data_IF_453307742154
#
_entry.id   IF_453307742154
#
_cell.length_a   1.000
_cell.length_b   1.000
_cell.length_c   1.000
_cell.angle_alpha   90.00
_cell.angle_beta   90.00
_cell.angle_gamma   90.00
#
_symmetry.space_group_name_H-M   'P 1'
#
loop_
_entity.id
_entity.type
_entity.pdbx_description
1 polymer ?
#
# COMPACT_ATOMS: atom_id res chain seq x y z
N UNK A 1 4.98 19.91 -2.70
CA UNK A 1 5.77 21.18 -1.15
C UNK A 1 6.84 21.37 -0.76
N UNK A 2 7.62 20.19 -1.52
CA UNK A 2 9.42 20.01 -1.62
C UNK A 2 10.31 21.52 -2.06
N UNK A 3 9.77 21.92 -2.78
CA UNK A 3 10.33 23.23 -3.52
C UNK A 3 10.63 24.22 -2.27
N UNK A 4 12.06 24.93 -1.86
CA UNK A 4 12.33 25.78 -1.34
C UNK A 4 11.79 27.18 -1.41
N UNK A 5 11.11 27.34 -2.70
CA UNK A 5 10.84 28.49 -3.66
C UNK A 5 9.51 28.38 -4.55
N UNK A 6 8.77 29.41 -4.93
CA UNK A 6 7.86 29.22 -5.71
C UNK A 6 7.95 30.98 -6.17
N UNK A 7 7.65 30.65 -7.68
CA UNK A 7 7.73 31.22 -8.46
C UNK A 7 6.70 31.94 -8.79
N UNK A 8 6.58 33.23 -8.35
CA UNK A 8 5.42 34.20 -8.68
C UNK A 8 5.39 34.28 -10.11
N UNK A 9 4.14 34.89 -10.56
CA UNK A 9 4.33 35.22 -11.95
C UNK A 9 3.07 35.93 -12.18
N UNK A 10 3.08 37.39 -11.54
CA UNK A 10 1.63 38.17 -11.44
C UNK A 10 1.66 38.72 -13.17
N UNK A 11 -0.09 39.08 -13.31
CA UNK A 11 0.17 39.60 -14.47
C UNK A 11 0.60 40.67 -15.01
N UNK A 12 1.52 40.92 -16.46
CA UNK A 12 2.28 42.00 -16.08
C UNK A 12 3.41 42.76 -15.68
N UNK A 13 4.00 41.71 -14.22
CA UNK A 13 5.11 41.92 -13.68
C UNK A 13 6.04 41.11 -13.83
N UNK A 14 7.22 41.45 -12.97
CA UNK A 14 8.32 40.36 -13.57
C UNK A 14 8.09 39.31 -12.43
N UNK A 15 8.35 38.12 -12.78
CA UNK A 15 8.95 36.45 -12.05
C UNK A 15 9.45 36.85 -10.66
N UNK A 16 9.05 36.65 -9.96
CA UNK A 16 9.07 37.03 -8.07
C UNK A 16 9.38 35.64 -7.69
N UNK A 17 10.53 34.81 -7.34
CA UNK A 17 11.00 34.11 -6.66
C UNK A 17 10.87 34.31 -4.94
N UNK A 18 9.98 33.47 -4.24
CA UNK A 18 9.13 33.60 -3.02
C UNK A 18 9.76 32.25 -1.78
N UNK A 19 10.17 32.47 -0.88
CA UNK A 19 10.34 31.28 0.18
C UNK A 19 8.63 30.35 0.16
N UNK A 20 9.22 29.29 -0.27
CA UNK A 20 7.62 27.96 -0.05
C UNK A 20 7.47 28.40 1.76
N UNK A 21 6.26 28.99 1.71
CA UNK A 21 5.89 28.45 3.27
C UNK A 21 4.18 27.84 3.52
N UNK A 22 4.04 26.82 2.07
CA UNK A 22 2.57 26.44 2.13
C UNK A 22 3.03 25.48 3.32
N UNK A 23 1.84 25.42 3.54
CA UNK A 23 1.27 24.16 4.65
C UNK A 23 0.16 23.58 3.82
N UNK A 24 -0.06 22.25 3.76
CA UNK A 24 -1.94 22.09 3.52
C UNK A 24 -2.11 20.87 4.59
N UNK A 25 -3.62 21.11 5.39
CA UNK A 25 -4.38 20.59 5.68
C UNK A 25 -5.48 19.74 5.02
N UNK A 26 -5.50 18.90 4.94
CA UNK A 26 -6.74 17.92 4.54
C UNK A 26 -7.75 17.41 5.48
N UNK A 27 -9.00 17.15 5.35
CA UNK A 27 -9.95 16.64 6.21
C UNK A 27 -10.73 15.88 4.88
N UNK A 28 -10.78 14.64 5.55
CA UNK A 28 -11.89 13.65 4.48
C UNK A 28 -12.64 12.60 5.26
N UNK A 29 -13.83 12.23 5.16
CA UNK A 29 -14.55 10.70 5.70
C UNK A 29 -14.31 9.71 4.85
N UNK A 30 -13.32 9.94 3.74
CA UNK A 30 -12.89 8.57 3.38
C UNK A 30 -11.42 8.15 3.49
N UNK A 31 -11.35 6.96 3.56
CA UNK A 31 -9.79 6.46 4.09
C UNK A 31 -8.83 6.47 2.37
N UNK A 32 -9.27 7.34 1.90
CA UNK A 32 -8.14 7.67 1.08
C UNK A 32 -7.84 9.05 1.05
N UNK A 33 -7.41 9.99 1.26
CA UNK A 33 -7.51 11.28 1.20
C UNK A 33 -6.05 12.08 0.37
N UNK A 34 -5.26 11.47 0.31
CA UNK A 34 -4.22 11.23 -0.55
C UNK A 34 -3.20 10.24 -0.97
N UNK A 35 -2.56 9.94 -1.69
CA UNK A 35 -1.91 8.67 -2.59
C UNK A 35 -0.56 9.06 -1.96
N UNK A 36 -0.68 7.74 -1.04
CA UNK A 36 0.68 7.67 -0.20
C UNK A 36 1.00 6.13 -0.83
N UNK A 37 2.19 6.38 -1.08
CA UNK A 37 3.25 5.25 -1.64
C UNK A 37 2.91 4.04 -0.74
N UNK A 38 2.73 2.82 -0.89
CA UNK A 38 2.57 1.87 -0.20
C UNK A 38 3.59 1.06 0.00
N UNK A 39 4.63 1.21 0.32
CA UNK A 39 6.39 1.11 0.47
C UNK A 39 6.62 1.74 1.94
N UNK A 40 5.71 2.55 2.69
CA UNK A 40 5.98 2.85 3.88
C UNK A 40 7.21 3.97 3.90
N UNK A 41 8.04 4.14 2.77
CA UNK A 41 8.95 5.26 2.61
C UNK A 41 8.41 6.92 2.85
N UNK A 42 7.15 6.84 2.68
CA UNK A 42 6.47 8.26 2.55
C UNK A 42 6.46 8.98 4.39
N UNK A 43 7.08 9.79 4.19
CA UNK A 43 7.54 11.08 5.22
C UNK A 43 6.97 12.43 5.24
N UNK A 44 5.99 12.66 4.12
CA UNK A 44 5.67 14.19 3.70
C UNK A 44 4.33 14.16 4.51
N UNK A 45 3.78 13.22 5.10
CA UNK A 45 2.20 13.26 5.23
C UNK A 45 2.16 12.62 6.61
N UNK A 46 1.43 13.43 8.05
CA UNK A 46 1.06 13.40 8.82
C UNK A 46 0.15 12.50 8.53
N UNK A 47 -0.72 11.63 9.07
CA UNK A 47 -2.29 11.26 8.95
C UNK A 47 -2.58 11.02 10.35
N UNK A 48 -3.57 11.48 10.73
CA UNK A 48 -4.46 11.26 11.54
C UNK A 48 -6.14 10.62 11.82
N UNK A 49 -6.39 9.71 12.46
CA UNK A 49 -7.74 9.36 12.41
C UNK A 49 -8.46 10.52 13.66
N UNK A 50 -9.49 11.26 13.60
CA UNK A 50 -10.31 11.77 14.62
C UNK A 50 -11.31 10.80 14.70
N UNK A 51 -11.38 10.63 16.20
CA UNK A 51 -12.49 9.83 16.40
C UNK A 51 -13.68 10.34 16.38
N UNK A 52 -14.98 9.58 16.78
CA UNK A 52 -15.92 10.33 16.49
C UNK A 52 -16.64 10.46 18.13
N UNK A 53 -16.28 10.22 19.07
CA UNK A 53 -17.12 9.99 20.40
C UNK A 53 -17.82 11.31 20.49
N UNK A 54 -17.37 12.35 19.94
CA UNK A 54 -18.33 13.56 19.69
C UNK A 54 -18.97 14.37 18.20
N UNK A 55 -18.84 13.06 17.96
CA UNK A 55 -19.91 13.27 16.51
C UNK A 55 -20.89 13.79 17.22
N UNK A 56 -21.30 14.98 16.60
CA UNK A 56 -22.95 15.84 16.72
C UNK A 56 -23.12 15.98 17.97
N UNK A 57 -22.40 16.41 18.82
CA UNK A 57 -22.18 16.76 20.04
C UNK A 57 -21.49 18.46 20.24
N UNK A 58 -23.56 18.82 19.99
CA UNK A 58 -23.32 20.32 19.81
C UNK A 58 -23.16 20.44 21.69
N UNK A 59 -23.07 20.33 22.48
CA UNK A 59 -22.48 20.55 24.29
C UNK A 59 -21.03 20.26 24.42
N UNK A 60 -20.73 19.34 23.57
CA UNK A 60 -18.81 19.91 23.75
C UNK A 60 -18.59 21.02 22.64
N UNK A 61 -19.29 21.43 21.63
CA UNK A 61 -18.51 21.68 20.28
C UNK A 61 -19.24 23.98 20.72
N UNK A 62 -20.51 23.80 21.27
CA UNK A 62 -20.65 24.89 21.27
C UNK A 62 -19.83 26.16 22.08
N UNK A 63 -18.80 25.78 23.43
CA UNK A 63 -18.23 26.65 24.29
C UNK A 63 -16.62 26.96 23.32
N UNK A 64 -16.50 25.81 22.60
CA UNK A 64 -15.12 25.79 21.56
C UNK A 64 -15.28 26.96 20.90
N UNK A 65 -16.60 27.01 19.83
CA UNK A 65 -17.20 28.11 19.25
C UNK A 65 -17.23 29.31 19.44
N UNK A 66 -17.85 29.59 20.95
CA UNK A 66 -17.80 31.00 21.63
C UNK A 66 -16.68 31.35 21.68
N UNK A 67 -15.86 30.44 22.21
CA UNK A 67 -13.97 31.13 22.48
C UNK A 67 -13.82 31.16 21.28
N UNK A 68 -13.74 30.57 20.10
CA UNK A 68 -13.18 30.65 18.98
C UNK A 68 -13.36 32.10 18.41
N UNK A 69 -15.13 32.42 18.82
CA UNK A 69 -15.34 33.84 17.94
C UNK A 69 -15.14 34.77 18.88
N UNK A 70 -14.60 34.27 20.05
CA UNK A 70 -14.36 35.44 21.08
C UNK A 70 -12.83 35.61 21.36
N UNK A 71 -12.20 36.04 21.97
CA UNK A 71 -10.44 36.49 22.24
C UNK A 71 -9.57 34.91 21.89
N UNK A 72 -10.06 33.66 21.73
CA UNK A 72 -9.73 32.48 21.76
C UNK A 72 -8.37 32.48 20.40
N UNK A 73 -9.04 32.89 19.19
CA UNK A 73 -8.57 32.96 18.08
C UNK A 73 -7.20 33.74 17.75
N UNK A 74 -7.04 34.89 18.14
CA UNK A 74 -6.09 35.98 18.81
C UNK A 74 -4.81 35.20 19.81
N UNK A 75 -5.61 34.35 21.06
CA UNK A 75 -4.79 33.97 21.86
C UNK A 75 -4.23 32.41 21.60
N UNK A 76 -4.89 31.73 20.32
CA UNK A 76 -4.25 30.66 19.37
C UNK A 76 -3.15 31.42 18.78
N UNK A 77 -3.02 32.57 18.08
CA UNK A 77 -2.61 32.72 16.71
C UNK A 77 -1.44 33.28 17.95
N UNK A 78 -1.29 33.85 18.84
CA UNK A 78 0.04 34.33 19.81
C UNK A 78 0.82 33.35 19.94
N UNK A 79 -0.30 32.25 20.67
CA UNK A 79 0.41 31.11 21.09
C UNK A 79 1.20 30.98 20.13
N UNK A 80 0.73 29.79 18.84
CA UNK A 80 1.30 29.75 17.50
C UNK A 80 2.74 30.58 17.28
N UNK A 81 2.58 31.16 17.29
CA UNK A 81 3.58 32.38 17.06
C UNK A 81 4.82 32.62 17.67
N UNK A 82 4.48 32.42 19.24
CA UNK A 82 5.56 32.52 20.16
C UNK A 82 5.88 30.63 20.64
N UNK A 83 5.37 30.09 19.98
CA UNK A 83 5.79 28.36 20.67
C UNK A 83 7.05 28.02 20.32
N UNK A 84 8.10 27.43 20.67
CA UNK A 84 9.64 27.13 20.83
C UNK A 84 9.29 25.58 21.14
N UNK A 85 9.29 24.76 20.05
CA UNK A 85 9.59 23.56 20.00
C UNK A 85 10.17 23.04 21.13
N UNK A 86 11.71 23.93 21.42
CA UNK A 86 12.49 23.63 22.36
C UNK A 86 12.27 23.13 23.79
N UNK A 87 11.21 24.10 23.88
CA UNK A 87 10.40 23.65 25.26
C UNK A 87 10.21 22.08 25.95
N UNK A 88 9.55 22.04 24.72
CA UNK A 88 8.95 20.68 24.44
C UNK A 88 10.04 19.08 24.20
N UNK A 89 11.16 19.81 24.03
CA UNK A 89 12.25 18.52 23.84
C UNK A 89 12.21 18.90 22.51
N UNK A 90 11.76 19.20 21.44
CA UNK A 90 11.54 18.90 20.36
C UNK A 90 13.08 19.65 19.55
N UNK A 91 13.17 19.31 18.73
CA UNK A 91 14.28 19.89 17.64
C UNK A 91 13.73 20.33 15.88
N UNK A 92 13.99 21.52 15.64
CA UNK A 92 12.96 21.84 14.24
C UNK A 92 13.41 21.06 13.17
N UNK A 93 14.82 20.20 13.30
CA UNK A 93 15.37 18.55 12.27
C UNK A 93 13.89 18.02 12.42
N UNK A 94 13.49 17.69 13.80
CA UNK A 94 12.52 16.50 13.88
C UNK A 94 11.46 16.55 13.36
N UNK A 95 10.59 17.98 13.17
CA UNK A 95 9.76 18.55 12.91
C UNK A 95 9.49 18.32 11.08
N UNK A 96 10.75 18.01 10.52
CA UNK A 96 10.76 17.60 9.00
C UNK A 96 10.21 16.35 8.32
N UNK A 97 10.42 15.52 9.39
CA UNK A 97 9.67 13.87 9.53
C UNK A 97 8.17 13.59 9.69
N UNK A 98 7.04 13.47 9.06
CA UNK A 98 5.97 13.30 9.80
C UNK A 98 6.10 12.08 10.53
N UNK A 99 5.79 12.23 11.90
CA UNK A 99 6.01 10.69 12.97
C UNK A 99 5.07 9.78 12.39
N UNK A 100 5.45 8.59 12.60
CA UNK A 100 4.56 7.23 12.15
C UNK A 100 3.18 7.51 13.27
N UNK A 101 2.32 6.98 12.09
CA UNK A 101 0.69 6.91 12.70
C UNK A 101 0.51 5.30 12.44
N UNK A 102 -0.56 4.99 13.50
CA UNK A 102 -1.17 3.61 12.89
C UNK A 102 -1.98 4.17 11.72
N UNK A 103 -2.53 5.25 10.98
CA UNK A 103 -3.16 5.33 9.88
C UNK A 103 -2.40 5.19 8.77
N UNK A 104 -2.06 5.91 8.83
CA UNK A 104 -0.71 5.75 7.96
C UNK A 104 -0.46 4.88 6.67
N UNK A 105 -0.10 3.51 7.28
CA UNK A 105 -0.06 2.31 6.98
C UNK A 105 -1.42 1.87 5.98
N UNK A 106 -2.31 2.02 7.21
CA UNK A 106 -3.98 1.82 6.61
C UNK A 106 -3.86 2.77 5.01
N UNK A 107 -3.52 3.92 4.97
CA UNK A 107 -4.02 5.02 4.17
C UNK A 107 -2.88 4.25 2.77
N UNK A 108 -1.90 3.95 3.19
CA UNK A 108 -1.09 3.25 1.61
C UNK A 108 -1.85 2.14 1.25
N UNK A 109 -2.26 1.42 1.95
CA UNK A 109 -2.99 0.49 1.64
C UNK A 109 -3.77 0.63 0.69
N UNK A 110 -5.21 1.63 1.07
CA UNK A 110 -6.40 2.09 0.82
C UNK A 110 -5.63 2.85 -1.03
N UNK A 111 -4.32 3.67 -0.94
CA UNK A 111 -4.12 3.95 -2.17
C UNK A 111 -3.01 2.78 -3.25
N UNK A 112 -3.61 2.14 -2.67
CA UNK A 112 -2.92 0.74 -3.48
C UNK A 112 -3.29 0.23 -4.87
N UNK A 113 -3.07 0.41 -6.00
CA UNK A 113 -3.81 -0.07 -7.07
C UNK A 113 -4.79 -1.10 -7.02
N UNK A 114 -5.22 -1.90 -7.22
CA UNK A 114 -5.91 -3.10 -7.30
C UNK A 114 -5.22 -4.35 -7.43
N UNK A 115 -4.32 -4.44 -8.96
CA UNK A 115 -3.76 -5.62 -8.99
C UNK A 115 -2.36 -5.55 -7.63
N UNK A 116 -1.72 -4.59 -7.25
CA UNK A 116 -1.43 -4.60 -6.02
C UNK A 116 -1.73 -5.49 -4.69
N UNK A 117 -3.10 -5.36 -4.14
CA UNK A 117 -3.97 -5.39 -3.36
C UNK A 117 -3.90 -7.16 -3.94
N UNK A 118 -4.47 -7.44 -5.59
CA UNK A 118 -4.61 -8.88 -5.45
C UNK A 118 -3.16 -9.84 -5.06
N UNK A 119 -1.99 -8.95 -5.56
CA UNK A 119 -0.94 -9.72 -5.19
C UNK A 119 -0.75 -10.44 -3.70
N UNK A 120 -1.16 -9.01 -2.80
CA UNK A 120 -0.89 -9.36 -1.48
C UNK A 120 -1.54 -10.47 -1.08
N UNK A 121 -3.14 -10.02 -1.40
CA UNK A 121 -4.19 -10.94 -0.83
C UNK A 121 -3.79 -12.45 -1.59
N UNK A 122 -3.04 -12.85 -2.69
CA UNK A 122 -2.60 -14.29 -3.16
C UNK A 122 -1.07 -14.63 -2.53
N UNK A 123 -0.50 -14.22 -1.34
CA UNK A 123 0.19 -13.95 -0.89
C UNK A 123 -0.31 -14.51 0.69
N UNK A 124 -0.90 -13.31 0.86
CA UNK A 124 -1.83 -13.93 2.66
C UNK A 124 -2.46 -15.29 2.40
N UNK A 125 -3.25 -15.19 1.45
CA UNK A 125 -4.42 -16.78 1.36
C UNK A 125 -3.09 -17.83 1.01
N UNK A 126 -1.97 -17.98 0.51
CA UNK A 126 -1.52 -18.62 0.60
C UNK A 126 -1.76 -19.76 -0.70
N UNK A 127 -2.35 -19.15 -1.52
CA UNK A 127 -2.24 -19.79 -2.50
C UNK A 127 -3.34 -19.24 -4.29
N UNK A 128 -3.62 -19.49 -4.94
CA UNK A 128 -4.45 -18.50 -5.77
C UNK A 128 -4.83 -19.57 -6.69
N UNK A 129 -5.99 -19.26 -7.06
CA UNK A 129 -6.92 -20.28 -8.18
C UNK A 129 -6.95 -19.57 -9.69
N UNK A 130 -6.98 -19.93 -10.57
CA UNK A 130 -6.84 -19.25 -12.12
C UNK A 130 -7.19 -19.74 -12.90
N UNK A 131 -8.01 -18.84 -13.75
CA UNK A 131 -8.98 -19.99 -15.25
C UNK A 131 -7.91 -19.37 -16.44
N UNK A 132 -7.58 -20.48 -17.27
CA UNK A 132 -6.40 -20.24 -18.67
C UNK A 132 -7.26 -19.96 -19.51
N UNK A 133 -6.82 -19.26 -20.76
CA UNK A 133 -7.32 -19.35 -21.76
C UNK A 133 -8.04 -20.41 -22.64
N UNK A 134 -7.80 -21.47 -22.41
CA UNK A 134 -7.84 -22.42 -22.84
C UNK A 134 -9.42 -23.14 -21.57
N UNK A 135 -10.00 -22.56 -20.62
CA UNK A 135 -10.59 -22.41 -20.09
C UNK A 135 -10.45 -23.45 -18.45
N UNK A 136 -9.32 -24.61 -18.68
CA UNK A 136 -9.12 -25.05 -17.50
C UNK A 136 -8.94 -24.05 -15.95
N UNK A 137 -8.83 -24.71 -15.21
CA UNK A 137 -8.90 -23.76 -14.26
C UNK A 137 -8.03 -24.76 -13.34
N UNK A 138 -6.82 -24.00 -12.78
CA UNK A 138 -5.87 -24.63 -11.63
C UNK A 138 -5.66 -23.48 -10.39
N UNK A 139 -5.41 -24.77 -9.15
CA UNK A 139 -4.81 -23.49 -7.95
C UNK A 139 -3.61 -24.16 -8.04
N UNK A 140 -2.67 -22.90 -6.99
CA UNK A 140 -1.20 -22.91 -7.33
C UNK A 140 -1.08 -22.54 -5.58
N UNK A 141 -1.10 -23.91 -5.31
CA UNK A 141 -0.76 -23.77 -3.36
C UNK A 141 0.46 -23.42 -3.26
N UNK A 142 1.26 -22.34 -2.14
CA UNK A 142 2.40 -22.08 -1.77
C UNK A 142 2.77 -22.73 -1.05
N UNK A 143 4.05 -23.14 -0.77
CA UNK A 143 4.49 -23.87 0.56
C UNK A 143 5.72 -22.78 1.24
N UNK A 144 5.47 -22.89 2.69
CA UNK A 144 6.29 -21.68 3.17
C UNK A 144 8.18 -21.35 3.25
N UNK A 145 8.98 -22.71 2.82
CA UNK A 145 9.72 -22.90 2.25
C UNK A 145 10.33 -22.93 0.56
N UNK A 146 9.96 -22.88 -0.05
CA UNK A 146 9.87 -23.38 -1.62
C UNK A 146 9.24 -21.96 -1.67
N UNK A 147 10.46 -21.60 -3.18
CA UNK A 147 9.59 -20.56 -4.30
C UNK A 147 8.52 -20.91 -4.58
N UNK A 148 8.13 -19.59 -5.02
CA UNK A 148 6.71 -19.52 -5.50
C UNK A 148 7.01 -20.01 -6.80
N UNK A 149 6.38 -20.67 -7.78
CA UNK A 149 6.06 -20.68 -9.13
C UNK A 149 5.09 -20.62 -9.60
N UNK A 150 4.60 -19.66 -10.36
CA UNK A 150 3.32 -19.83 -11.49
C UNK A 150 3.75 -18.79 -12.55
N UNK A 151 3.35 -19.82 -13.57
CA UNK A 151 3.12 -19.91 -15.22
C UNK A 151 3.19 -18.56 -15.63
N UNK A 152 3.84 -17.62 -16.34
CA UNK A 152 4.06 -16.21 -17.10
C UNK A 152 2.24 -16.37 -16.97
N UNK A 153 1.69 -16.75 -18.19
CA UNK A 153 0.16 -16.38 -18.89
C UNK A 153 -0.80 -16.59 -18.49
N UNK A 154 -0.62 -17.53 -16.80
CA UNK A 154 -1.68 -17.90 -16.17
C UNK A 154 -1.90 -16.72 -15.08
N UNK A 155 -0.63 -16.28 -14.59
CA UNK A 155 -0.74 -14.87 -13.52
C UNK A 155 -0.97 -13.72 -14.48
N UNK A 156 -0.31 -13.45 -15.52
CA UNK A 156 -0.56 -11.63 -16.30
C UNK A 156 -2.20 -12.62 -16.68
N UNK A 157 -2.62 -13.36 -17.05
CA UNK A 157 -4.53 -13.44 -17.30
C UNK A 157 -5.42 -13.56 -16.03
N UNK A 158 -4.50 -14.00 -14.75
CA UNK A 158 -5.00 -13.62 -13.58
C UNK A 158 -5.52 -12.19 -13.35
N UNK A 159 -4.26 -10.93 -13.16
CA UNK A 159 -3.88 -10.04 -12.48
C UNK A 159 -4.58 -9.19 -13.77
N UNK A 160 -4.90 -9.46 -15.18
CA UNK A 160 -5.36 -8.67 -16.28
C UNK A 160 -7.04 -8.18 -15.48
N UNK A 161 -7.06 -9.17 -14.47
CA UNK A 161 -8.96 -8.93 -14.11
C UNK A 161 -8.78 -8.12 -13.33
N UNK A 162 -7.77 -7.50 -12.91
CA UNK A 162 -8.23 -6.63 -11.56
C UNK A 162 -6.96 -5.52 -12.00
N UNK A 163 -7.00 -5.35 -13.36
CA UNK A 163 -5.90 -4.07 -14.01
C UNK A 163 -6.91 -3.18 -15.00
N UNK A 164 -6.57 -2.03 -14.92
CA UNK A 164 -6.96 -1.09 -16.10
C UNK A 164 -6.33 -1.84 -17.47
N UNK A 165 -7.32 -1.46 -18.55
CA UNK A 165 -6.64 -2.28 -19.94
C UNK A 165 -5.52 -1.71 -20.38
N UNK A 166 -5.32 -0.36 -19.86
CA UNK A 166 -3.53 0.24 -20.10
C UNK A 166 -2.44 0.23 -19.37
N UNK A 167 -2.55 -0.96 -18.40
CA UNK A 167 -1.36 -1.24 -17.68
C UNK A 167 -1.14 -2.76 -17.30
N UNK A 168 -1.75 -3.73 -18.40
CA UNK A 168 -1.19 -4.96 -18.29
C UNK A 168 -0.10 -5.07 -19.94
N UNK A 169 0.53 -4.21 -19.89
CA UNK A 169 2.29 -4.61 -20.76
C UNK A 169 3.01 -6.07 -20.71
N UNK A 170 3.66 -6.78 -21.01
CA UNK A 170 4.95 -7.53 -20.58
C UNK A 170 5.76 -6.25 -19.86
N UNK A 171 6.40 -7.41 -18.61
CA UNK A 171 7.09 -6.85 -18.36
C UNK A 171 6.41 -5.73 -16.55
N UNK A 172 4.95 -5.66 -16.64
CA UNK A 172 4.43 -5.00 -15.84
C UNK A 172 4.42 -5.75 -14.18
N UNK A 173 4.57 -6.83 -13.83
CA UNK A 173 4.60 -7.82 -12.74
C UNK A 173 6.08 -7.45 -12.01
N UNK A 174 7.05 -8.03 -13.42
CA UNK A 174 8.54 -7.73 -12.29
C UNK A 174 8.80 -6.24 -12.12
N UNK A 175 8.06 -4.72 -12.36
CA UNK A 175 8.35 -3.49 -12.38
C UNK A 175 6.81 -3.36 -11.20
N UNK A 176 6.19 -4.44 -10.99
CA UNK A 176 5.24 -4.82 -10.01
C UNK A 176 5.54 -4.90 -8.72
N UNK A 177 6.24 -5.84 -8.70
CA UNK A 177 6.93 -6.76 -7.58
C UNK A 177 7.98 -5.99 -7.10
N UNK A 178 9.21 -5.43 -7.90
CA UNK A 178 9.91 -4.63 -7.37
C UNK A 178 9.21 -3.11 -6.59
N UNK A 179 8.21 -2.69 -6.92
CA UNK A 179 7.47 -1.37 -6.44
C UNK A 179 7.23 -1.70 -4.99
N UNK A 180 6.39 -3.23 -4.91
CA UNK A 180 6.12 -3.42 -3.69
C UNK A 180 7.49 -3.93 -2.92
N UNK A 181 7.85 -4.69 -3.13
CA UNK A 181 8.96 -5.57 -2.28
C UNK A 181 11.02 -5.06 -2.57
N UNK A 182 10.72 -4.16 -3.41
CA UNK A 182 12.29 -4.10 -3.71
C UNK A 182 12.66 -5.06 -4.75
N UNK A 183 13.65 -4.55 -5.12
CA UNK A 183 15.04 -5.68 -6.24
C UNK A 183 15.31 -6.96 -5.05
N UNK A 184 15.15 -7.03 -4.47
CA UNK A 184 15.76 -7.68 -3.28
C UNK A 184 15.02 -7.74 -1.92
N UNK A 185 14.73 -9.28 -1.37
CA UNK A 185 14.11 -9.27 0.20
C UNK A 185 14.93 -9.76 0.87
N UNK A 186 15.18 -9.51 2.20
CA UNK A 186 16.27 -10.06 2.94
C UNK A 186 15.32 -10.48 3.99
N UNK A 187 15.66 -11.44 4.46
CA UNK A 187 15.48 -12.22 5.92
C UNK A 187 15.97 -12.13 7.10
N UNK A 188 15.10 -12.44 8.17
CA UNK A 188 16.20 -11.93 9.86
C UNK A 188 17.28 -12.47 9.89
N UNK A 189 17.52 -13.77 9.30
CA UNK A 189 19.09 -14.36 9.71
C UNK A 189 19.99 -14.41 7.99
N UNK A 190 19.50 -12.80 7.63
CA UNK A 190 20.37 -12.48 6.15
C UNK A 190 20.91 -13.34 5.02
N UNK A 191 19.51 -13.68 4.78
CA UNK A 191 19.20 -14.50 3.31
C UNK A 191 18.68 -13.77 2.43
N UNK A 192 19.25 -13.40 1.35
CA UNK A 192 18.67 -12.66 0.18
C UNK A 192 18.20 -13.34 -0.92
N UNK A 193 17.19 -12.63 -1.18
CA UNK A 193 16.20 -13.23 -2.18
C UNK A 193 15.98 -12.27 -3.18
N UNK A 194 16.17 -12.16 -4.45
CA UNK A 194 15.02 -11.47 -5.24
C UNK A 194 14.05 -11.72 -5.53
N UNK A 195 13.45 -10.15 -5.48
CA UNK A 195 12.19 -10.73 -5.49
C UNK A 195 11.28 -10.79 -7.04
N UNK A 196 11.93 -11.17 -7.88
CA UNK A 196 11.31 -12.29 -8.61
C UNK A 196 12.21 -12.59 -9.93
N UNK A 197 12.40 -13.44 -10.32
CA UNK A 197 13.42 -14.46 -11.62
C UNK A 197 11.96 -14.77 -12.41
N UNK A 198 12.74 -15.03 -13.48
CA UNK A 198 11.95 -15.52 -14.75
C UNK A 198 11.99 -17.09 -15.32
N UNK A 199 12.57 -17.96 -14.19
CA UNK A 199 13.27 -19.44 -14.64
C UNK A 199 12.04 -20.44 -15.94
N UNK A 200 12.50 -21.01 -16.61
CA UNK A 200 12.00 -22.34 -17.36
C UNK A 200 12.29 -23.55 -16.37
N UNK A 201 10.94 -23.84 -16.12
CA UNK A 201 11.19 -25.11 -15.48
C UNK A 201 9.31 -25.77 -15.10
N UNK A 202 9.77 -26.90 -14.59
CA UNK A 202 8.44 -27.71 -13.86
C UNK A 202 7.93 -26.56 -12.93
N UNK A 203 6.04 -26.43 -13.40
CA UNK A 203 4.91 -26.16 -12.19
C UNK A 203 4.53 -26.88 -11.84
N UNK A 204 4.07 -27.54 -9.99
CA UNK A 204 3.46 -28.54 -9.83
C UNK A 204 1.79 -27.54 -9.61
N UNK A 205 0.84 -27.76 -9.91
CA UNK A 205 -0.20 -27.04 -9.57
C UNK A 205 -1.68 -28.55 -9.34
N UNK A 206 -2.94 -27.92 -8.89
CA UNK A 206 -3.56 -29.09 -8.95
C UNK A 206 -4.67 -28.15 -10.07
N UNK A 207 -5.49 -29.14 -11.04
CA UNK A 207 -5.98 -29.09 -12.01
C UNK A 207 -7.38 -29.76 -11.56
N UNK A 208 -8.77 -28.13 -11.69
CA UNK A 208 -10.29 -28.62 -11.54
C UNK A 208 -10.50 -29.60 -12.72
N UNK A 209 -10.59 -31.19 -12.18
CA UNK A 209 -11.57 -31.55 -13.15
C UNK A 209 -12.99 -32.16 -13.00
N UNK A 210 -14.46 -31.64 -14.14
CA UNK A 210 -15.29 -31.75 -13.57
C UNK A 210 -15.46 -33.11 -13.21
N UNK A 211 -15.96 -33.72 -12.29
CA UNK A 211 -16.58 -35.27 -12.19
C UNK A 211 -17.92 -35.54 -13.10
N UNK A 212 -18.18 -36.70 -13.08
CA UNK A 212 -19.38 -36.77 -13.95
C UNK A 212 -20.72 -37.15 -12.99
N UNK A 213 -20.00 -37.13 -11.73
CA UNK A 213 -21.25 -36.88 -11.30
C UNK A 213 -20.89 -35.31 -10.63
N UNK A 214 -21.98 -34.33 -10.62
CA UNK A 214 -22.06 -33.18 -10.59
C UNK A 214 -22.31 -32.69 -9.34
N UNK A 215 -22.10 -33.53 -8.10
CA UNK A 215 -21.66 -32.95 -6.95
C UNK A 215 -20.49 -33.25 -5.98
N UNK A 216 -19.48 -32.82 -6.72
CA UNK A 216 -17.95 -32.88 -5.99
C UNK A 216 -16.73 -32.09 -7.12
N UNK A 217 -16.39 -31.56 -6.32
CA UNK A 217 -15.66 -30.32 -7.45
C UNK A 217 -13.98 -31.67 -6.75
N UNK A 218 -13.30 -32.28 -7.81
CA UNK A 218 -12.47 -32.77 -7.99
C UNK A 218 -10.88 -31.65 -8.46
N UNK A 219 -9.78 -32.11 -7.61
CA UNK A 219 -8.87 -31.39 -8.05
C UNK A 219 -7.42 -32.63 -7.98
N UNK A 220 -7.08 -32.52 -9.11
CA UNK A 220 -5.71 -33.88 -9.55
C UNK A 220 -4.38 -32.94 -9.64
N UNK A 221 -3.75 -33.51 -8.28
CA UNK A 221 -1.89 -32.90 -9.26
C UNK A 221 -1.32 -33.28 -10.64
N UNK A 222 -1.13 -31.69 -10.87
CA UNK A 222 -0.73 -31.99 -12.35
C UNK A 222 0.59 -31.40 -12.40
N UNK A 223 1.60 -31.47 -13.07
CA UNK A 223 2.93 -31.38 -13.50
C UNK A 223 3.20 -30.60 -14.47
N UNK A 224 2.68 -29.54 -15.13
CA UNK A 224 3.62 -28.54 -16.17
C UNK A 224 5.08 -28.24 -16.68
N UNK A 225 5.59 -28.82 -17.41
CA UNK A 225 6.66 -28.92 -18.22
C UNK A 225 7.37 -27.61 -18.60
N UNK A 226 8.23 -27.40 -18.55
CA UNK A 226 9.80 -26.39 -19.55
C UNK A 226 8.52 -25.55 -19.67
N UNK A 227 7.80 -24.53 -18.64
CA UNK A 227 6.60 -23.65 -18.71
C UNK A 227 7.78 -22.13 -18.19
N UNK A 228 7.66 -21.04 -18.93
CA UNK A 228 8.20 -20.00 -18.71
C UNK A 228 7.60 -19.53 -17.25
N UNK A 229 8.10 -19.30 -15.70
CA UNK A 229 7.45 -19.09 -14.90
C UNK A 229 7.65 -17.62 -14.38
N UNK A 230 7.03 -16.86 -13.44
CA UNK A 230 7.08 -16.01 -12.62
C UNK A 230 7.73 -16.87 -11.35
N UNK A 231 8.51 -16.79 -10.65
CA UNK A 231 9.67 -17.46 -9.73
C UNK A 231 9.99 -16.20 -8.17
N UNK A 232 8.69 -16.40 -7.26
CA UNK A 232 9.05 -15.44 -6.32
C UNK A 232 9.95 -16.07 -4.80
N UNK A 233 10.15 -15.09 -4.01
CA UNK A 233 10.72 -15.54 -2.72
C UNK A 233 9.88 -16.45 -2.22
N UNK A 234 9.83 -17.68 -1.40
CA UNK A 234 8.94 -18.25 0.02
C UNK A 234 8.09 -17.09 0.35
N UNK A 235 7.04 -17.86 0.39
CA UNK A 235 5.92 -16.92 1.19
C UNK A 235 5.95 -16.51 2.10
N UNK A 236 6.51 -17.07 3.06
CA UNK A 236 7.17 -16.76 4.61
C UNK A 236 7.98 -15.52 4.45
N UNK A 237 8.60 -15.46 3.56
CA UNK A 237 9.23 -14.43 3.15
C UNK A 237 8.81 -13.11 3.15
N UNK A 238 7.60 -13.15 2.28
CA UNK A 238 7.25 -12.18 1.75
C UNK A 238 5.88 -11.62 2.70
N UNK A 239 5.32 -12.68 3.02
CA UNK A 239 4.33 -12.68 4.26
C UNK A 239 5.12 -11.69 5.56
N UNK A 240 6.62 -11.90 6.23
CA UNK A 240 7.17 -10.86 6.88
C UNK A 240 7.05 -10.11 6.40
N UNK A 241 7.90 -9.49 4.92
CA UNK A 241 7.93 -8.12 4.30
C UNK A 241 6.55 -7.48 4.59
N UNK A 242 5.54 -8.10 4.02
CA UNK A 242 4.32 -7.60 4.16
C UNK A 242 3.69 -7.23 5.43
N UNK A 243 4.11 -7.83 6.02
CA UNK A 243 3.80 -7.64 7.65
C UNK A 243 4.48 -6.19 8.05
N UNK A 244 5.89 -6.02 7.90
CA UNK A 244 6.74 -4.79 8.25
C UNK A 244 6.34 -3.54 7.81
N UNK A 245 6.35 -3.96 5.97
CA UNK A 245 5.58 -2.74 5.26
C UNK A 245 3.90 -1.95 6.29
N UNK A 246 3.21 -2.97 5.93
CA UNK A 246 1.46 -2.49 6.69
C UNK A 246 0.85 -3.57 7.16
N UNK A 247 1.49 -2.83 8.41
CA UNK A 247 1.31 -3.58 9.67
C UNK A 247 -0.09 -3.02 9.92
N UNK A 248 -1.03 -4.62 9.83
CA UNK A 248 -2.72 -4.51 9.66
C UNK A 248 -2.94 -4.98 11.01
N UNK A 249 -2.12 -4.73 12.12
CA UNK A 249 -2.38 -5.53 13.68
C UNK A 249 -4.07 -5.26 14.02
N UNK A 250 -4.43 -3.49 13.53
CA UNK A 250 -5.74 -3.29 13.73
C UNK A 250 -6.42 -2.85 12.77
N UNK A 251 -6.64 -2.96 11.19
CA UNK A 251 -7.28 -3.04 10.31
C UNK A 251 -8.17 -4.33 10.03
N UNK A 252 -8.51 -5.01 11.25
CA UNK A 252 -9.64 -6.42 10.74
C UNK A 252 -10.53 -5.99 12.21
N UNK A 253 -10.79 -4.51 12.76
CA UNK A 253 -12.01 -4.10 13.11
C UNK A 253 -12.97 -3.94 12.40
N UNK A 254 -13.41 -4.30 12.04
CA UNK A 254 -14.69 -4.19 11.58
C UNK A 254 -15.70 -3.46 12.18
N UNK A 255 -16.38 -2.18 11.99
CA UNK A 255 -17.36 -1.84 12.34
C UNK A 255 -18.62 -2.40 12.32
#
# INVERSE_FOLDING_TARGET
VTSEGILAEPKGLPVVQMPSCLRLFFDSNNDRVVPIDGNGSERRYLVMEINDDHMNDAEYFEPIYQELNGAGFEALAYELANYDPAEDGLRWADVRIAPDTLERPRMGWHSMRPVERAIIRMIEDGSVTMKTTSGQTFRYTFEEGEPIRIPQPDLRMHLRSSMNQHEAKDGDIENLMTDLFGDTVTTSDGAEYMTVKTPRGPVICEEFVPSSDATADEWEVVRREKIRCFEFPPIAVLRAEIGVRFDRSDAGRTR
#
